data_IF_892205995622
#
_entry.id   IF_892205995622
#
_cell.length_a   1.000
_cell.length_b   1.000
_cell.length_c   1.000
_cell.angle_alpha   90.00
_cell.angle_beta   90.00
_cell.angle_gamma   90.00
#
_symmetry.space_group_name_H-M   'P 1'
#
loop_
_entity.id
_entity.type
_entity.pdbx_description
1 polymer ?
#
# COMPACT_ATOMS: atom_id res chain seq x y z
N UNK A 1 91.69 32.37 36.39
CA UNK A 1 91.69 32.33 37.67
C UNK A 1 90.34 31.19 38.56
N UNK A 2 89.78 29.98 37.58
CA UNK A 2 90.44 28.47 38.51
C UNK A 2 89.33 28.32 39.71
N UNK A 3 88.47 27.73 39.10
CA UNK A 3 88.92 26.53 38.28
C UNK A 3 87.25 25.92 37.89
N UNK A 4 86.59 27.09 37.20
CA UNK A 4 85.71 26.95 36.01
C UNK A 4 86.35 25.65 34.70
N UNK A 5 85.89 24.88 34.64
CA UNK A 5 85.89 24.11 33.00
C UNK A 5 87.31 23.31 33.05
N UNK A 6 87.49 22.37 33.32
CA UNK A 6 87.92 20.84 32.73
C UNK A 6 88.46 20.12 33.65
N UNK A 7 87.73 18.39 33.16
CA UNK A 7 87.85 18.05 32.12
C UNK A 7 87.00 16.56 32.24
N UNK A 8 85.91 16.79 31.58
CA UNK A 8 84.52 16.04 31.79
C UNK A 8 84.94 15.26 30.56
N UNK A 9 86.12 14.23 30.53
CA UNK A 9 86.22 13.30 29.09
C UNK A 9 86.24 12.21 30.60
N UNK A 10 85.25 11.55 30.69
CA UNK A 10 85.65 9.77 30.97
C UNK A 10 83.84 9.41 31.88
N UNK A 11 83.40 9.12 31.53
CA UNK A 11 82.42 8.26 32.14
C UNK A 11 81.03 8.58 32.10
N UNK A 12 79.71 8.12 31.94
CA UNK A 12 78.63 8.65 31.85
C UNK A 12 78.04 9.12 30.65
N UNK A 13 77.92 8.50 29.35
CA UNK A 13 77.36 8.34 28.02
C UNK A 13 77.54 7.24 27.31
N UNK A 14 77.64 6.24 27.93
CA UNK A 14 77.46 4.97 26.98
C UNK A 14 76.14 4.08 27.49
N UNK A 15 75.03 4.28 27.72
CA UNK A 15 73.89 3.39 28.87
C UNK A 15 73.06 4.42 28.65
N UNK A 16 72.77 5.58 28.13
CA UNK A 16 71.19 6.33 27.45
C UNK A 16 71.03 6.50 26.07
N UNK A 17 71.63 5.85 25.14
CA UNK A 17 71.50 5.65 24.00
C UNK A 17 71.08 4.49 23.51
N UNK A 18 71.34 3.10 24.31
CA UNK A 18 70.86 2.11 23.75
C UNK A 18 68.80 1.87 24.59
N UNK A 19 69.00 2.26 25.57
CA UNK A 19 67.49 2.07 26.24
C UNK A 19 66.54 2.93 26.05
N UNK A 20 66.97 4.42 25.59
CA UNK A 20 65.93 5.27 24.59
C UNK A 20 65.70 4.81 23.54
N UNK A 21 66.31 3.98 22.29
CA UNK A 21 66.18 3.10 21.00
C UNK A 21 65.54 2.08 21.61
N UNK A 22 66.09 0.95 22.22
CA UNK A 22 65.54 -0.21 22.49
C UNK A 22 63.90 0.12 23.10
N UNK A 23 63.50 0.92 23.66
CA UNK A 23 62.27 1.47 24.68
C UNK A 23 61.43 1.67 23.42
N UNK A 24 61.60 3.14 22.64
CA UNK A 24 60.92 3.36 21.03
C UNK A 24 60.87 2.16 20.10
N UNK A 25 61.75 1.23 19.91
CA UNK A 25 61.77 -0.08 19.11
C UNK A 25 60.65 -1.40 19.38
N UNK A 26 61.12 -0.88 20.66
CA UNK A 26 60.30 -2.29 21.87
C UNK A 26 58.59 -1.64 21.66
N UNK A 27 58.38 -0.70 21.63
CA UNK A 27 56.93 0.04 21.62
C UNK A 27 56.26 0.15 20.31
N UNK A 28 57.46 0.37 19.42
CA UNK A 28 57.19 -0.04 17.80
C UNK A 28 56.76 -0.61 17.74
N UNK A 29 57.43 -1.93 17.67
CA UNK A 29 57.26 -3.02 17.54
C UNK A 29 56.40 -4.11 18.26
N UNK A 30 55.51 -3.83 19.36
CA UNK A 30 54.26 -3.69 20.56
C UNK A 30 53.37 -3.32 19.86
N UNK A 31 53.57 -2.12 19.53
CA UNK A 31 52.22 -1.76 18.89
C UNK A 31 51.62 -1.79 17.03
N UNK A 32 52.79 -2.17 16.80
CA UNK A 32 52.69 -2.69 15.19
C UNK A 32 51.95 -4.15 15.15
N UNK A 33 52.78 -5.07 16.64
CA UNK A 33 51.96 -6.66 16.67
C UNK A 33 50.77 -6.81 16.81
N UNK A 34 50.51 -5.04 17.81
CA UNK A 34 49.23 -5.38 18.38
C UNK A 34 48.22 -4.76 17.27
N UNK A 35 48.66 -4.01 16.66
CA UNK A 35 48.27 -3.70 15.28
C UNK A 35 47.90 -4.86 13.97
N UNK A 36 49.01 -5.52 14.01
CA UNK A 36 48.69 -6.67 13.18
C UNK A 36 47.68 -7.63 13.60
N UNK A 37 47.82 -7.68 14.72
CA UNK A 37 46.64 -8.51 15.31
C UNK A 37 45.14 -8.12 15.15
N UNK A 38 45.09 -6.79 15.39
CA UNK A 38 43.77 -6.41 15.09
C UNK A 38 43.46 -6.38 13.51
N UNK A 39 44.25 -6.83 12.61
CA UNK A 39 44.51 -6.50 10.95
C UNK A 39 43.86 -7.60 11.26
N UNK A 40 44.34 -8.99 11.43
CA UNK A 40 43.97 -10.20 11.17
C UNK A 40 43.06 -11.01 12.18
N UNK A 41 42.59 -10.10 12.52
CA UNK A 41 40.75 -10.48 13.68
C UNK A 41 39.87 -10.12 12.76
N UNK A 42 40.68 -8.51 12.38
CA UNK A 42 39.16 -7.92 11.49
C UNK A 42 39.31 -8.74 9.94
N UNK A 43 40.41 -8.83 9.83
CA UNK A 43 40.07 -9.67 8.24
C UNK A 43 39.59 -11.24 8.71
N UNK A 44 39.62 -12.07 9.73
CA UNK A 44 39.02 -12.84 9.96
C UNK A 44 37.15 -12.62 9.63
N UNK A 45 36.89 -11.99 10.64
CA UNK A 45 35.95 -11.44 10.86
C UNK A 45 35.25 -10.87 9.25
N UNK A 46 35.91 -10.11 8.46
CA UNK A 46 35.82 -9.86 7.18
C UNK A 46 35.39 -11.19 6.46
N UNK A 47 36.47 -12.36 6.25
CA UNK A 47 36.07 -13.48 5.39
C UNK A 47 34.99 -14.28 6.27
N UNK A 48 34.79 -14.53 7.42
CA UNK A 48 33.23 -15.13 8.01
C UNK A 48 32.02 -14.27 7.47
N UNK A 49 32.17 -13.02 7.66
CA UNK A 49 30.82 -11.77 7.22
C UNK A 49 30.58 -12.24 5.60
N UNK A 50 31.89 -12.52 5.00
CA UNK A 50 31.54 -13.21 3.80
C UNK A 50 30.83 -14.50 3.29
N UNK A 51 31.64 -15.37 4.07
CA UNK A 51 30.96 -16.75 4.53
C UNK A 51 29.73 -16.98 4.89
N UNK A 52 28.98 -15.92 6.07
CA UNK A 52 27.80 -16.12 6.60
C UNK A 52 27.18 -15.54 5.20
N UNK A 53 27.16 -14.29 4.46
CA UNK A 53 26.51 -13.76 3.38
C UNK A 53 26.42 -14.87 2.42
N UNK A 54 27.12 -15.55 2.08
CA UNK A 54 27.00 -16.90 0.88
C UNK A 54 26.42 -17.70 1.68
N UNK A 55 26.14 -18.48 2.77
CA UNK A 55 25.60 -19.23 3.33
C UNK A 55 24.24 -18.92 3.38
N UNK A 56 24.11 -17.57 4.17
CA UNK A 56 22.56 -17.26 4.15
C UNK A 56 22.03 -16.95 2.63
N UNK A 57 22.62 -16.14 1.33
CA UNK A 57 21.78 -15.81 0.19
C UNK A 57 21.52 -17.70 -0.59
N UNK A 58 22.08 -18.94 0.58
CA UNK A 58 21.79 -20.10 0.09
C UNK A 58 20.45 -21.11 0.33
N UNK A 59 20.26 -20.25 1.17
CA UNK A 59 18.84 -20.40 2.44
C UNK A 59 17.77 -19.97 2.26
N UNK A 60 17.01 -20.48 1.57
CA UNK A 60 15.56 -20.28 1.75
C UNK A 60 14.90 -19.95 3.07
N UNK A 61 15.22 -18.93 3.84
CA UNK A 61 14.71 -18.61 4.71
C UNK A 61 13.32 -17.64 5.11
N UNK A 62 12.72 -18.54 6.24
CA UNK A 62 11.16 -17.93 6.42
C UNK A 62 11.63 -16.46 6.82
N UNK A 63 10.51 -15.35 6.51
CA UNK A 63 10.30 -14.03 7.05
C UNK A 63 9.99 -14.10 8.03
N UNK A 64 11.03 -13.66 9.27
CA UNK A 64 10.91 -12.65 10.59
C UNK A 64 9.84 -11.83 10.85
N UNK A 65 9.38 -11.36 11.96
CA UNK A 65 8.70 -10.25 12.64
C UNK A 65 9.63 -9.31 13.15
N UNK A 66 9.81 -8.31 12.66
CA UNK A 66 11.12 -7.94 12.94
C UNK A 66 10.90 -6.49 12.41
N UNK A 67 12.02 -5.47 12.82
CA UNK A 67 11.66 -4.00 12.43
C UNK A 67 11.79 -3.59 11.54
N UNK A 68 11.03 -2.55 11.46
CA UNK A 68 11.51 -1.63 10.28
C UNK A 68 12.57 -1.45 9.27
N UNK A 69 13.28 -1.85 8.19
CA UNK A 69 14.74 -1.44 7.98
C UNK A 69 15.60 -0.31 8.51
N UNK A 70 16.44 -0.07 8.12
CA UNK A 70 17.21 0.98 8.73
C UNK A 70 16.87 2.20 7.59
N UNK A 71 17.20 1.96 6.47
CA UNK A 71 17.20 2.40 4.89
C UNK A 71 15.57 3.37 5.43
N UNK A 72 14.30 2.38 5.86
CA UNK A 72 12.94 3.29 5.79
C UNK A 72 12.95 4.00 6.92
N UNK A 73 13.63 4.11 7.83
CA UNK A 73 14.10 4.98 9.31
C UNK A 73 13.70 6.11 9.37
N UNK A 74 14.48 6.78 7.93
CA UNK A 74 14.45 8.16 7.93
C UNK A 74 13.79 8.28 7.48
N UNK A 75 12.66 8.09 7.58
CA UNK A 75 11.70 8.92 6.42
C UNK A 75 10.69 9.83 7.28
N UNK A 76 10.64 10.68 6.78
CA UNK A 76 9.72 12.13 7.45
C UNK A 76 8.96 11.76 8.01
N UNK A 77 7.61 11.01 7.55
CA UNK A 77 6.92 10.53 8.19
C UNK A 77 6.40 9.37 9.01
N UNK A 78 7.39 8.92 9.08
CA UNK A 78 7.68 7.33 10.05
C UNK A 78 6.79 7.29 10.90
N UNK A 79 6.56 7.59 12.15
CA UNK A 79 5.78 7.39 12.90
C UNK A 79 4.35 7.57 12.44
N UNK A 80 3.88 8.14 11.22
CA UNK A 80 2.79 8.05 10.91
C UNK A 80 2.52 6.89 10.19
N UNK A 81 3.39 6.43 9.29
CA UNK A 81 3.40 4.61 8.79
C UNK A 81 3.66 3.96 9.39
N UNK A 82 4.52 3.79 10.22
CA UNK A 82 4.87 2.65 10.41
C UNK A 82 4.68 2.38 12.22
N UNK A 83 4.50 3.58 13.22
CA UNK A 83 4.31 2.90 14.55
C UNK A 83 2.83 2.84 14.70
N UNK A 84 2.41 2.03 15.82
CA UNK A 84 1.16 2.04 16.69
C UNK A 84 0.15 3.15 15.97
N UNK A 85 -0.91 3.81 16.17
CA UNK A 85 -1.25 4.55 16.23
C UNK A 85 -2.61 4.55 18.01
N UNK A 86 -2.78 2.75 17.87
CA UNK A 86 -3.76 3.38 19.00
C UNK A 86 -3.48 1.70 20.08
N UNK A 87 -2.70 0.51 19.73
CA UNK A 87 -2.44 -0.48 19.89
C UNK A 87 -1.07 -0.96 19.48
N UNK A 88 -0.45 -1.39 20.40
CA UNK A 88 0.86 -1.99 19.97
C UNK A 88 0.23 -3.94 20.21
N UNK A 89 0.79 -4.42 19.41
CA UNK A 89 0.80 -6.24 19.35
C UNK A 89 2.14 -6.68 19.44
N UNK A 90 2.70 -7.54 20.50
CA UNK A 90 3.96 -8.03 20.17
C UNK A 90 4.79 -7.44 20.97
N UNK A 91 6.14 -7.96 20.90
CA UNK A 91 6.84 -7.55 21.51
C UNK A 91 8.04 -6.06 21.03
N UNK A 92 7.66 -5.86 19.99
CA UNK A 92 8.42 -4.75 19.25
C UNK A 92 8.21 -3.16 19.85
N UNK A 93 6.68 -3.31 20.45
CA UNK A 93 6.43 -1.95 21.02
C UNK A 93 5.85 -1.69 22.16
N UNK A 94 5.57 -3.39 23.04
CA UNK A 94 5.61 -3.78 24.00
C UNK A 94 5.60 -2.74 25.40
N UNK A 95 5.39 -2.48 26.26
CA UNK A 95 5.61 -1.44 27.15
C UNK A 95 6.01 -0.05 26.87
N UNK A 96 6.12 0.21 25.72
CA UNK A 96 5.76 1.64 25.17
C UNK A 96 4.58 2.93 26.28
N UNK A 97 4.76 3.50 26.44
CA UNK A 97 4.00 3.97 27.91
C UNK A 97 2.79 5.01 26.71
N UNK A 98 3.39 5.17 25.37
CA UNK A 98 2.15 5.76 24.54
C UNK A 98 0.69 4.84 24.07
N UNK A 99 1.08 3.91 24.26
CA UNK A 99 0.28 2.49 23.88
C UNK A 99 -0.68 2.15 25.60
N UNK A 100 -0.36 2.49 26.45
CA UNK A 100 -0.69 2.04 27.74
C UNK A 100 -1.97 2.12 28.03
N UNK A 101 -3.11 2.98 27.35
CA UNK A 101 -4.00 2.97 27.32
C UNK A 101 -4.83 1.42 26.82
N UNK A 102 -4.23 1.30 25.91
CA UNK A 102 -4.69 -0.22 25.27
C UNK A 102 -4.81 -1.15 25.48
N UNK A 103 -3.65 -1.13 26.53
CA UNK A 103 -3.58 -2.42 27.92
C UNK A 103 -4.96 -2.98 27.87
N UNK A 104 -5.61 -2.24 28.88
CA UNK A 104 -7.30 -2.44 29.33
C UNK A 104 -7.82 -2.81 28.33
N UNK A 105 -7.70 -1.94 26.80
CA UNK A 105 -8.80 -2.65 25.46
C UNK A 105 -8.24 -4.17 25.40
N UNK A 106 -6.73 -4.57 24.95
CA UNK A 106 -6.64 -5.52 24.90
C UNK A 106 -6.88 -6.70 26.13
N UNK A 107 -6.55 -6.16 27.35
CA UNK A 107 -7.43 -7.68 28.12
C UNK A 107 -8.51 -7.54 28.34
N UNK A 108 -9.29 -6.84 27.73
CA UNK A 108 -11.24 -6.75 28.03
C UNK A 108 -11.31 -7.67 26.71
N UNK A 109 -10.59 -7.45 25.54
CA UNK A 109 -11.17 -7.93 24.85
C UNK A 109 -10.76 -9.75 24.02
N UNK A 110 -9.10 -10.01 25.04
CA UNK A 110 -9.08 -11.12 25.58
C UNK A 110 -10.09 -11.75 26.36
N UNK A 111 -10.19 -11.01 27.46
CA UNK A 111 -11.22 -11.28 28.31
C UNK A 111 -12.49 -12.03 27.76
N UNK A 112 -13.40 -11.34 26.83
CA UNK A 112 -14.29 -11.70 25.88
C UNK A 112 -14.36 -12.54 25.29
N UNK A 113 -12.68 -12.94 24.25
CA UNK A 113 -12.11 -13.91 23.47
C UNK A 113 -12.05 -15.67 24.32
N UNK A 114 -11.77 -15.49 25.77
CA UNK A 114 -12.32 -16.69 26.33
C UNK A 114 -13.23 -17.11 26.72
N UNK A 115 -13.95 -15.99 27.01
CA UNK A 115 -15.70 -16.03 27.43
C UNK A 115 -16.10 -16.91 26.40
N UNK A 116 -16.25 -16.23 25.30
CA UNK A 116 -16.33 -16.74 23.78
C UNK A 116 -16.10 -18.10 23.25
N UNK A 117 -14.86 -18.43 24.06
CA UNK A 117 -14.32 -19.69 23.51
C UNK A 117 -14.63 -21.16 23.96
N UNK A 118 -15.12 -20.76 25.72
CA UNK A 118 -15.55 -21.59 26.08
C UNK A 118 -14.72 -22.48 26.50
N UNK A 119 -13.32 -22.15 26.92
CA UNK A 119 -12.75 -22.54 27.47
C UNK A 119 -12.08 -21.85 28.55
N UNK A 120 -10.99 -22.39 29.53
CA UNK A 120 -10.83 -21.43 30.40
C UNK A 120 -9.43 -20.60 29.98
N UNK A 121 -9.21 -19.49 30.59
CA UNK A 121 -7.68 -18.71 30.42
C UNK A 121 -6.74 -19.35 30.41
N UNK A 122 -6.43 -20.30 31.71
CA UNK A 122 -5.39 -20.96 32.33
C UNK A 122 -5.34 -21.68 30.98
N UNK A 123 -6.20 -23.01 30.70
CA UNK A 123 -6.19 -23.74 29.96
C UNK A 123 -5.40 -23.41 28.29
N UNK A 124 -5.97 -21.96 27.85
CA UNK A 124 -5.10 -21.62 26.69
C UNK A 124 -3.61 -21.01 26.69
N UNK A 125 -3.84 -20.42 27.65
CA UNK A 125 -2.17 -20.08 27.92
C UNK A 125 -1.43 -20.79 28.21
N UNK A 126 -1.77 -22.30 28.87
CA UNK A 126 -0.84 -23.48 28.91
C UNK A 126 -0.45 -24.48 27.64
N UNK A 127 -1.15 -23.68 26.82
CA UNK A 127 -0.97 -23.66 25.22
C UNK A 127 -0.11 -23.30 24.67
N UNK A 128 -0.42 -22.04 24.74
CA UNK A 128 0.75 -21.05 24.61
C UNK A 128 2.50 -21.04 24.84
N UNK A 129 2.11 -21.36 26.52
CA UNK A 129 3.19 -21.66 27.10
C UNK A 129 4.31 -22.71 26.78
N UNK A 130 3.59 -23.73 26.24
CA UNK A 130 3.83 -24.93 25.70
C UNK A 130 4.25 -24.79 24.30
N UNK A 131 4.02 -23.83 23.55
CA UNK A 131 4.65 -23.45 22.41
C UNK A 131 5.22 -22.77 21.77
N UNK A 132 5.81 -22.19 23.28
CA UNK A 132 6.53 -20.62 23.04
C UNK A 132 7.63 -20.95 22.38
N UNK A 133 8.48 -21.68 22.33
CA UNK A 133 10.22 -22.00 21.53
C UNK A 133 9.85 -22.14 20.16
N UNK A 134 8.51 -22.65 19.64
CA UNK A 134 8.31 -22.57 18.29
C UNK A 134 7.70 -21.41 17.20
N UNK A 135 7.00 -20.44 18.39
CA UNK A 135 6.52 -19.33 17.97
C UNK A 135 7.66 -18.16 17.94
N UNK A 136 8.50 -18.26 19.15
CA UNK A 136 9.76 -17.29 19.35
C UNK A 136 10.90 -17.10 17.90
N UNK A 137 10.38 -18.54 17.43
CA UNK A 137 11.53 -18.67 15.83
C UNK A 137 10.50 -17.73 14.87
N UNK A 138 9.69 -17.38 14.84
CA UNK A 138 8.70 -16.18 14.39
C UNK A 138 9.35 -14.84 14.00
N UNK A 139 10.40 -14.34 15.19
CA UNK A 139 10.57 -13.20 15.60
C UNK A 139 11.83 -13.13 15.24
N UNK A 140 12.93 -12.08 14.64
CA UNK A 140 14.27 -12.04 14.93
C UNK A 140 14.84 -12.25 16.12
N UNK A 141 15.92 -12.32 16.14
CA UNK A 141 16.55 -12.69 17.34
C UNK A 141 16.59 -11.69 18.44
N UNK A 142 16.84 -10.06 17.91
CA UNK A 142 17.02 -9.04 18.97
C UNK A 142 15.51 -8.84 19.55
N UNK A 143 14.70 -9.51 18.60
CA UNK A 143 13.37 -8.69 19.00
C UNK A 143 12.69 -9.83 20.36
N UNK A 144 13.32 -11.53 20.53
CA UNK A 144 12.41 -11.93 20.91
C UNK A 144 13.54 -12.61 22.05
N UNK A 145 14.86 -11.98 22.26
CA UNK A 145 15.74 -12.16 23.25
C UNK A 145 15.57 -10.79 24.24
N UNK A 146 14.45 -9.90 24.16
CA UNK A 146 14.55 -9.28 25.33
C UNK A 146 13.47 -9.81 26.34
N UNK A 147 12.44 -10.92 26.28
CA UNK A 147 12.02 -11.41 27.10
C UNK A 147 12.06 -12.61 27.36
N UNK A 148 12.01 -13.35 28.51
CA UNK A 148 11.93 -14.20 29.12
C UNK A 148 10.15 -15.49 28.16
N UNK A 149 10.54 -16.44 28.21
CA UNK A 149 9.56 -17.54 27.56
C UNK A 149 8.46 -17.33 28.44
N UNK A 150 8.08 -16.59 29.43
CA UNK A 150 6.99 -16.58 30.20
C UNK A 150 6.37 -15.34 30.03
N UNK A 151 6.53 -13.94 30.05
CA UNK A 151 6.70 -13.33 29.66
C UNK A 151 5.62 -12.77 28.24
N UNK A 152 6.89 -13.77 27.66
CA UNK A 152 6.53 -13.61 26.07
C UNK A 152 5.10 -14.50 25.60
N UNK A 153 4.89 -15.82 26.65
CA UNK A 153 3.65 -16.47 25.91
C UNK A 153 2.83 -15.92 26.96
N UNK A 154 2.34 -14.89 27.94
CA UNK A 154 1.64 -13.92 28.35
C UNK A 154 0.99 -12.70 27.48
N UNK A 155 2.11 -12.09 27.02
CA UNK A 155 1.71 -11.22 25.91
C UNK A 155 1.44 -11.85 24.38
N UNK A 156 2.06 -12.50 24.08
CA UNK A 156 1.33 -13.60 22.61
C UNK A 156 0.37 -13.88 23.14
N UNK A 157 -0.41 -14.38 24.49
CA UNK A 157 -1.83 -15.00 24.59
C UNK A 157 -2.87 -13.54 24.47
N UNK A 158 -2.64 -12.84 25.23
CA UNK A 158 -3.54 -11.49 25.62
C UNK A 158 -3.36 -11.26 23.85
N UNK A 159 -2.75 -10.77 23.54
CA UNK A 159 -2.68 -10.01 22.19
C UNK A 159 -3.20 -10.67 20.93
N UNK A 160 -3.19 -11.79 21.30
CA UNK A 160 -3.52 -12.98 19.89
C UNK A 160 -5.30 -12.82 19.94
N UNK A 161 -5.55 -13.03 21.36
CA UNK A 161 -6.95 -13.26 21.89
C UNK A 161 -7.91 -12.06 21.42
N UNK A 162 -7.21 -10.49 21.82
CA UNK A 162 -7.19 -9.89 21.58
C UNK A 162 -7.82 -9.10 20.14
N UNK A 163 -6.68 -10.01 19.33
CA UNK A 163 -6.83 -9.74 17.91
C UNK A 163 -8.03 -10.51 16.95
N UNK A 164 -7.83 -11.80 17.44
CA UNK A 164 -8.90 -12.35 17.15
C UNK A 164 -10.46 -11.96 17.23
N UNK A 165 -10.78 -11.30 18.64
CA UNK A 165 -11.85 -11.07 19.10
C UNK A 165 -12.30 -9.43 18.46
N UNK A 166 -11.16 -8.81 18.25
CA UNK A 166 -11.48 -8.16 17.11
C UNK A 166 -11.62 -7.68 16.06
N UNK A 167 -11.30 -8.60 15.31
CA UNK A 167 -11.62 -9.19 13.79
C UNK A 167 -13.11 -9.93 13.92
N UNK A 168 -13.13 -10.72 15.04
CA UNK A 168 -14.59 -11.21 14.66
C UNK A 168 -15.41 -10.29 15.41
N UNK A 169 -15.36 -9.11 15.74
CA UNK A 169 -16.54 -8.57 16.27
C UNK A 169 -15.85 -6.68 15.62
N UNK A 170 -15.47 -6.66 14.81
CA UNK A 170 -14.92 -5.63 13.68
C UNK A 170 -16.32 -5.06 12.81
N UNK A 171 -16.91 -5.97 12.67
CA UNK A 171 -18.43 -5.57 11.66
C UNK A 171 -19.29 -4.42 12.59
N UNK A 172 -19.34 -4.43 14.08
CA UNK A 172 -20.19 -4.18 15.00
C UNK A 172 -19.41 -2.39 15.57
N UNK A 173 -18.28 -2.43 15.39
CA UNK A 173 -17.46 -0.95 15.85
C UNK A 173 -16.70 -0.14 14.66
N UNK A 174 -17.35 1.16 14.87
CA UNK A 174 -16.86 2.44 13.51
C UNK A 174 -15.60 2.85 13.85
N UNK A 175 -15.53 2.32 15.31
CA UNK A 175 -14.25 2.76 16.08
C UNK A 175 -12.48 1.86 15.80
N UNK A 176 -13.30 0.90 15.10
CA UNK A 176 -11.67 -0.77 15.13
C UNK A 176 -11.00 -0.21 13.69
N UNK A 177 -11.35 0.68 12.98
CA UNK A 177 -10.65 1.24 11.81
C UNK A 177 -9.27 1.26 11.78
N UNK A 178 -8.73 2.37 13.16
CA UNK A 178 -7.40 2.29 12.91
C UNK A 178 -6.55 1.24 13.95
N UNK A 179 -7.51 0.38 14.89
CA UNK A 179 -6.68 -0.79 15.28
C UNK A 179 -6.39 -2.19 14.38
N UNK A 180 -7.87 -2.15 13.23
CA UNK A 180 -7.37 -2.86 12.04
C UNK A 180 -5.77 -2.47 11.12
N UNK A 181 -6.09 -0.78 11.20
CA UNK A 181 -4.82 -0.62 10.09
C UNK A 181 -3.14 -1.17 11.54
N UNK A 182 -3.45 -0.56 12.77
CA UNK A 182 -2.26 -0.85 13.02
C UNK A 182 -2.04 -2.59 13.46
N UNK A 183 -2.81 -3.34 13.78
CA UNK A 183 -2.66 -5.41 12.60
C UNK A 183 -2.15 -5.36 11.72
N UNK A 184 -1.85 -4.67 10.66
CA UNK A 184 -1.16 -4.79 9.67
C UNK A 184 0.44 -3.94 9.52
N UNK A 185 0.31 -3.16 10.20
CA UNK A 185 1.97 -2.50 10.56
C UNK A 185 3.25 -3.87 10.42
N UNK A 186 4.29 -3.75 10.19
CA UNK A 186 5.38 -4.57 10.10
C UNK A 186 6.12 -4.69 11.72
N UNK A 187 6.20 -3.60 12.48
CA UNK A 187 6.52 -3.73 13.94
C UNK A 187 5.68 -4.47 14.57
N UNK A 188 4.45 -4.39 14.37
CA UNK A 188 3.17 -4.80 14.73
C UNK A 188 2.25 -6.00 14.75
N UNK A 189 3.38 -6.92 14.39
CA UNK A 189 2.63 -8.46 14.20
C UNK A 189 2.38 -9.43 15.03
N UNK A 190 1.99 -10.55 15.19
CA UNK A 190 1.96 -11.86 15.68
C UNK A 190 2.09 -12.84 14.98
N UNK A 191 2.58 -14.10 15.09
CA UNK A 191 3.47 -15.14 14.49
C UNK A 191 1.40 -15.72 13.94
N UNK A 192 0.86 -15.75 12.62
CA UNK A 192 -0.03 -16.40 12.06
C UNK A 192 -0.22 -18.01 12.99
N UNK A 193 0.96 -18.65 12.98
CA UNK A 193 0.56 -19.61 14.28
C UNK A 193 -0.25 -19.73 15.42
N UNK A 194 0.57 -18.22 16.01
CA UNK A 194 -0.40 -18.45 17.10
C UNK A 194 -2.14 -18.12 17.29
N UNK A 195 -2.57 -17.65 15.96
CA UNK A 195 -3.81 -17.66 16.09
C UNK A 195 -4.34 -19.01 15.37
N UNK A 196 -3.68 -19.56 15.19
CA UNK A 196 -4.31 -20.89 14.31
C UNK A 196 -4.24 -21.93 15.91
N UNK A 197 -3.30 -22.13 16.71
CA UNK A 197 -3.69 -22.51 17.78
C UNK A 197 -5.06 -22.10 18.62
N UNK A 198 -4.97 -20.98 18.89
CA UNK A 198 -5.84 -20.45 19.61
C UNK A 198 -7.06 -20.70 19.49
N UNK A 199 -7.49 -20.46 17.48
CA UNK A 199 -8.63 -20.74 16.83
C UNK A 199 -9.03 -22.13 17.12
N UNK A 200 -7.58 -23.06 17.24
CA UNK A 200 -7.99 -24.56 17.37
C UNK A 200 -8.41 -25.15 18.04
N UNK A 201 -8.67 -24.09 19.49
CA UNK A 201 -8.54 -24.54 21.13
C UNK A 201 -10.15 -24.03 21.35
N UNK A 202 -10.98 -23.12 20.24
CA UNK A 202 -12.36 -22.44 20.63
C UNK A 202 -13.05 -23.10 19.88
N UNK A 203 -14.33 -23.45 20.33
CA UNK A 203 -15.73 -23.44 19.91
C UNK A 203 -16.24 -22.91 18.65
N UNK A 204 -15.64 -21.69 18.50
CA UNK A 204 -16.16 -20.87 17.57
C UNK A 204 -14.90 -20.89 16.47
N UNK A 205 -13.79 -21.92 16.05
CA UNK A 205 -12.99 -21.79 15.03
C UNK A 205 -13.34 -21.62 13.83
N UNK A 206 -14.60 -22.30 13.47
CA UNK A 206 -14.70 -22.16 11.94
C UNK A 206 -15.10 -20.60 11.59
N UNK A 207 -15.58 -19.85 12.52
CA UNK A 207 -16.49 -18.40 12.72
C UNK A 207 -15.00 -17.85 12.74
N UNK A 208 -13.94 -18.13 13.53
CA UNK A 208 -12.79 -17.40 13.73
C UNK A 208 -12.14 -17.51 12.30
N UNK A 209 -11.95 -18.09 11.59
CA UNK A 209 -11.08 -18.68 10.23
C UNK A 209 -12.34 -17.71 9.21
N UNK A 210 -13.38 -17.53 9.28
CA UNK A 210 -13.95 -17.13 8.22
C UNK A 210 -14.06 -15.57 8.18
N UNK A 211 -13.67 -15.35 9.85
CA UNK A 211 -13.66 -13.70 10.19
C UNK A 211 -12.33 -13.31 9.66
N UNK A 212 -11.23 -13.93 10.04
CA UNK A 212 -9.76 -13.22 9.56
C UNK A 212 -9.81 -13.45 7.64
N UNK A 213 -10.50 -14.22 7.56
CA UNK A 213 -11.14 -13.98 5.47
C UNK A 213 -11.55 -13.53 4.91
N UNK A 214 -12.81 -12.71 5.67
CA UNK A 214 -13.35 -11.52 5.66
C UNK A 214 -12.36 -10.50 5.69
N UNK A 215 -11.70 -10.21 6.92
CA UNK A 215 -11.18 -9.11 7.40
C UNK A 215 -9.85 -9.13 6.58
N UNK A 216 -9.32 -9.74 5.46
CA UNK A 216 -8.08 -10.08 4.42
C UNK A 216 -8.84 -9.82 3.28
N UNK A 217 -10.04 -10.11 3.08
CA UNK A 217 -11.04 -9.54 2.52
C UNK A 217 -11.04 -7.76 2.00
N UNK A 218 -11.81 -7.52 2.93
CA UNK A 218 -11.89 -6.25 3.02
C UNK A 218 -10.62 -5.12 2.91
N UNK A 219 -9.64 -5.78 3.62
CA UNK A 219 -8.05 -5.28 3.71
C UNK A 219 -7.24 -5.00 2.32
N UNK A 220 -7.94 -6.15 1.82
CA UNK A 220 -7.42 -6.12 0.33
C UNK A 220 -8.56 -5.30 -0.76
N UNK A 221 -9.76 -4.94 -0.52
CA UNK A 221 -10.34 -4.03 -1.16
C UNK A 221 -11.05 -5.19 -2.39
N UNK A 222 -11.18 -6.74 -2.18
CA UNK A 222 -11.64 -7.34 -2.77
C UNK A 222 -13.14 -7.36 -3.30
N UNK A 223 -13.49 -6.65 -3.93
CA UNK A 223 -15.44 -6.62 -3.81
C UNK A 223 -15.58 -7.37 -5.41
N UNK A 224 -16.61 -8.54 -4.71
CA UNK A 224 -17.32 -9.68 -5.68
C UNK A 224 -16.54 -10.74 -6.59
N UNK A 225 -15.52 -11.29 -6.08
CA UNK A 225 -15.01 -13.01 -6.94
C UNK A 225 -14.64 -13.80 -5.52
N UNK A 226 -15.25 -14.74 -6.01
CA UNK A 226 -15.12 -16.01 -5.11
C UNK A 226 -13.52 -16.11 -5.36
N UNK A 227 -12.94 -16.88 -4.68
CA UNK A 227 -11.61 -17.03 -4.74
C UNK A 227 -11.71 -18.82 -4.34
N UNK A 228 -11.25 -19.30 -5.51
CA UNK A 228 -11.22 -21.34 -4.93
C UNK A 228 -10.35 -21.22 -3.90
N UNK A 229 -10.77 -22.13 -2.91
CA UNK A 229 -10.47 -22.62 -1.40
C UNK A 229 -9.22 -22.82 -1.32
N UNK A 230 -9.07 -21.96 -0.18
CA UNK A 230 -7.82 -21.62 0.62
C UNK A 230 -7.04 -23.05 0.73
N UNK A 231 -6.80 -23.30 -0.26
CA UNK A 231 -5.62 -24.25 0.55
C UNK A 231 -4.56 -23.77 0.99
N UNK A 232 -4.57 -24.54 2.29
CA UNK A 232 -3.53 -24.39 3.20
C UNK A 232 -2.34 -23.32 2.78
N UNK A 233 -2.39 -21.91 3.10
CA UNK A 233 -1.42 -21.23 3.18
C UNK A 233 -1.08 -20.63 4.44
N UNK A 234 -0.32 -21.65 5.26
CA UNK A 234 0.41 -21.11 6.04
C UNK A 234 1.56 -19.48 6.16
N UNK A 235 0.75 -18.74 5.99
CA UNK A 235 1.35 -17.19 5.93
C UNK A 235 2.08 -17.20 7.70
N UNK A 236 2.97 -16.22 7.80
CA UNK A 236 3.98 -15.97 8.73
C UNK A 236 3.55 -15.55 9.97
N UNK A 237 2.60 -14.38 9.13
CA UNK A 237 1.82 -13.02 9.98
C UNK A 237 0.70 -12.98 8.80
N UNK A 238 0.14 -11.29 9.82
CA UNK A 238 -1.24 -10.96 8.80
C UNK A 238 -0.71 -10.03 7.64
N UNK A 239 0.31 -9.28 7.91
CA UNK A 239 0.84 -8.84 7.16
C UNK A 239 1.09 -9.32 5.54
N UNK A 240 2.03 -10.68 6.06
CA UNK A 240 2.63 -11.55 5.42
C UNK A 240 1.06 -12.68 4.03
N UNK A 241 0.10 -12.48 4.95
CA UNK A 241 -0.88 -12.77 4.59
C UNK A 241 -1.42 -12.22 3.37
N UNK A 242 -1.25 -10.70 3.72
CA UNK A 242 -2.06 -9.95 2.93
C UNK A 242 -1.36 -9.21 1.51
N UNK A 243 0.40 -9.87 1.85
CA UNK A 243 1.27 -9.56 0.91
C UNK A 243 0.83 -10.41 -0.09
N UNK A 244 0.75 -11.98 0.17
CA UNK A 244 0.46 -12.91 -0.34
C UNK A 244 -1.13 -13.18 -1.32
N UNK A 245 -2.04 -12.26 -0.49
CA UNK A 245 -3.50 -12.52 -1.68
C UNK A 245 -3.29 -10.59 -2.38
N UNK A 246 -2.63 -10.12 -2.05
CA UNK A 246 -2.35 -8.79 -2.99
C UNK A 246 -1.37 -9.01 -4.28
N UNK A 247 -0.26 -9.77 -4.16
CA UNK A 247 0.77 -10.56 -5.23
C UNK A 247 0.24 -11.54 -6.03
N UNK A 248 -0.97 -12.94 -5.26
CA UNK A 248 -1.39 -13.17 -5.91
C UNK A 248 -0.32 -14.78 -5.28
N UNK A 249 -0.70 -16.25 -5.56
CA UNK A 249 0.55 -17.27 -5.69
C UNK A 249 1.42 -16.92 -6.57
N UNK A 250 2.52 -16.90 -6.54
CA UNK A 250 3.58 -17.22 -7.52
C UNK A 250 3.57 -18.58 -8.04
N UNK A 251 2.98 -18.76 -8.74
CA UNK A 251 2.72 -20.27 -10.28
C UNK A 251 3.63 -19.63 -10.91
N UNK A 252 5.19 -20.28 -10.31
CA UNK A 252 6.46 -20.29 -10.95
C UNK A 252 6.21 -21.30 -11.96
N UNK A 253 5.47 -20.39 -13.16
CA UNK A 253 5.49 -20.32 -14.45
C UNK A 253 6.69 -19.62 -14.48
N UNK A 254 7.73 -20.11 -14.24
CA UNK A 254 9.03 -19.41 -15.30
C UNK A 254 8.87 -19.38 -16.69
N UNK A 255 7.71 -18.68 -17.27
CA UNK A 255 8.22 -18.05 -18.49
C UNK A 255 9.37 -18.04 -18.66
N UNK A 256 10.50 -19.10 -19.28
CA UNK A 256 11.74 -19.56 -19.75
C UNK A 256 11.59 -18.29 -20.42
N UNK A 257 12.52 -17.14 -20.08
CA UNK A 257 12.79 -16.26 -21.60
C UNK A 257 13.75 -16.50 -22.07
N UNK A 258 13.71 -17.00 -23.03
CA UNK A 258 14.50 -17.06 -24.64
C UNK A 258 16.18 -16.11 -23.68
N UNK A 259 16.76 -16.84 -23.44
CA UNK A 259 18.18 -16.79 -23.02
C UNK A 259 18.50 -15.89 -24.75
N UNK A 260 18.18 -14.26 -24.48
CA UNK A 260 18.76 -13.30 -25.58
C UNK A 260 20.04 -12.58 -24.65
N UNK A 261 21.15 -12.95 -25.62
CA UNK A 261 22.32 -12.14 -24.94
C UNK A 261 22.53 -10.95 -24.86
N UNK A 262 23.25 -10.67 -23.36
CA UNK A 262 22.92 -9.14 -23.22
C UNK A 262 23.01 -8.27 -24.27
N UNK A 263 22.24 -7.62 -24.26
CA UNK A 263 22.05 -5.94 -24.62
C UNK A 263 21.17 -5.29 -23.23
N UNK A 264 21.96 -4.46 -22.83
CA UNK A 264 21.53 -3.63 -22.09
C UNK A 264 20.28 -3.07 -23.26
N UNK A 265 18.93 -3.15 -23.04
CA UNK A 265 17.73 -2.68 -23.25
C UNK A 265 17.82 -1.02 -22.36
N UNK A 266 17.65 -0.31 -23.81
CA UNK A 266 17.56 1.11 -22.77
C UNK A 266 16.41 1.14 -22.11
N UNK A 267 17.01 1.79 -20.58
CA UNK A 267 15.82 2.50 -20.01
C UNK A 267 14.23 2.89 -20.75
N UNK A 268 13.39 2.50 -20.55
CA UNK A 268 12.04 2.58 -20.89
C UNK A 268 11.79 3.53 -20.04
N UNK A 269 11.58 5.10 -20.64
CA UNK A 269 11.23 6.41 -20.05
C UNK A 269 9.73 5.90 -19.89
N UNK A 270 8.95 5.32 -18.80
CA UNK A 270 7.77 5.40 -18.48
C UNK A 270 7.24 6.95 -18.83
N UNK A 271 5.83 6.84 -19.90
CA UNK A 271 4.94 8.03 -20.20
C UNK A 271 3.98 7.89 -18.97
N UNK A 272 3.57 9.16 -18.55
CA UNK A 272 2.05 9.51 -17.32
C UNK A 272 1.06 8.69 -18.03
N UNK A 273 0.02 9.08 -17.90
CA UNK A 273 -1.06 8.71 -17.86
C UNK A 273 -1.85 9.51 -19.35
N UNK A 274 -1.43 10.18 -19.14
CA UNK A 274 -2.06 11.77 -20.25
C UNK A 274 -1.27 11.54 -21.37
N UNK A 275 0.23 11.22 -21.67
CA UNK A 275 1.03 11.13 -22.63
C UNK A 275 0.86 9.67 -23.13
N UNK A 276 0.28 8.58 -22.31
CA UNK A 276 0.04 6.89 -23.13
C UNK A 276 -1.09 7.45 -23.87
N UNK A 277 -2.07 8.58 -23.36
CA UNK A 277 -3.87 8.74 -23.85
C UNK A 277 -3.31 9.14 -24.94
N UNK A 278 -2.82 10.28 -24.93
CA UNK A 278 -2.32 11.06 -26.40
C UNK A 278 -1.46 9.86 -27.88
N UNK A 279 -0.86 8.83 -26.94
CA UNK A 279 -0.03 7.93 -27.85
C UNK A 279 -1.33 6.69 -28.11
N UNK A 280 -2.31 6.99 -27.54
CA UNK A 280 -3.55 5.93 -28.24
C UNK A 280 -3.67 4.36 -27.38
N UNK A 281 -2.97 4.99 -26.03
CA UNK A 281 -3.23 3.88 -24.98
C UNK A 281 -3.72 4.11 -23.82
N UNK A 282 -5.17 3.73 -23.84
CA UNK A 282 -5.94 3.45 -22.85
C UNK A 282 -5.77 2.45 -21.54
N UNK A 283 -6.19 3.20 -20.51
CA UNK A 283 -6.17 2.46 -19.07
C UNK A 283 -7.73 2.41 -19.14
N UNK A 284 -7.48 0.72 -18.61
CA UNK A 284 -8.98 -0.12 -18.42
C UNK A 284 -8.32 -0.67 -16.89
N UNK A 285 -9.28 -1.26 -15.95
CA UNK A 285 -9.73 -1.57 -15.00
C UNK A 285 -9.42 -3.43 -15.46
N UNK A 286 -8.31 -4.06 -14.78
CA UNK A 286 -8.35 -5.79 -14.91
C UNK A 286 -9.18 -6.16 -14.29
N UNK A 287 -9.50 -7.58 -14.46
CA UNK A 287 -10.63 -8.20 -14.23
C UNK A 287 -9.95 -9.13 -12.50
N UNK A 288 -8.86 -8.83 -12.61
CA UNK A 288 -8.51 -9.25 -11.13
C UNK A 288 -7.60 -8.74 -9.96
N UNK A 289 -7.94 -8.62 -8.75
CA UNK A 289 -7.74 -7.96 -7.89
C UNK A 289 -6.17 -8.05 -7.21
N UNK A 290 -5.16 -8.62 -8.16
CA UNK A 290 -4.25 -8.87 -8.04
C UNK A 290 -3.19 -7.51 -8.47
N UNK A 291 -2.01 -6.94 -7.44
CA UNK A 291 -1.57 -6.51 -7.71
C UNK A 291 -0.60 -6.56 -9.38
N UNK A 292 0.02 -8.07 -9.20
CA UNK A 292 0.82 -7.66 -10.34
C UNK A 292 0.58 -8.02 -11.97
N UNK A 293 -0.56 -8.48 -12.16
CA UNK A 293 -1.71 -9.33 -13.15
C UNK A 293 -1.72 -7.67 -13.81
N UNK A 294 -1.04 -7.19 -14.24
CA UNK A 294 -1.05 -6.06 -14.98
C UNK A 294 -0.97 -6.59 -16.39
N UNK A 295 -1.77 -6.09 -17.40
CA UNK A 295 -1.70 -6.87 -19.11
C UNK A 295 -1.79 -5.69 -20.11
N UNK A 296 -0.94 -5.38 -21.46
CA UNK A 296 -0.97 -4.72 -22.37
C UNK A 296 -1.99 -5.11 -23.46
N UNK A 297 -2.12 -5.09 -24.00
CA UNK A 297 -3.50 -5.78 -25.05
C UNK A 297 -3.56 -4.41 -26.43
N UNK A 298 -3.34 -4.91 -27.37
CA UNK A 298 -3.90 -4.16 -28.63
C UNK A 298 -4.76 -4.49 -29.34
N UNK A 299 -5.97 -3.49 -29.88
CA UNK A 299 -6.72 -3.57 -31.10
C UNK A 299 -6.49 -3.98 -32.03
N UNK A 300 -6.49 -5.97 -32.55
CA UNK A 300 -6.00 -6.11 -33.69
C UNK A 300 -4.55 -6.18 -33.97
N UNK A 301 -3.96 -6.01 -32.58
CA UNK A 301 -2.37 -5.93 -32.82
C UNK A 301 -1.92 -4.57 -33.13
N UNK A 302 -2.91 -3.42 -33.50
CA UNK A 302 -2.32 -1.98 -34.04
C UNK A 302 -2.74 -1.19 -33.31
N UNK A 303 -4.27 -0.65 -33.18
CA UNK A 303 -4.67 0.42 -32.21
C UNK A 303 -5.85 0.21 -31.69
N UNK A 304 -6.60 0.64 -30.90
CA UNK A 304 -5.69 1.33 -29.52
C UNK A 304 -5.29 0.17 -29.10
N UNK A 305 -4.11 0.83 -28.02
CA UNK A 305 -3.56 0.01 -27.14
C UNK A 305 -4.40 -0.03 -25.72
N UNK A 306 -4.41 -0.90 -25.22
CA UNK A 306 -5.75 -1.21 -23.92
C UNK A 306 -4.33 -1.73 -22.42
N UNK A 307 -4.07 -0.16 -21.96
CA UNK A 307 -3.68 -1.10 -20.42
C UNK A 307 -4.24 -1.14 -19.43
N UNK A 308 -4.20 -2.29 -18.81
CA UNK A 308 -4.96 -3.14 -17.68
C UNK A 308 -4.63 -3.25 -16.53
N UNK A 309 -4.90 -2.08 -15.52
CA UNK A 309 -4.51 -2.04 -14.10
C UNK A 309 -5.32 -2.58 -12.97
N UNK A 310 -4.76 -3.18 -11.72
CA UNK A 310 -6.43 -3.58 -10.95
C UNK A 310 -6.33 -2.48 -10.33
N UNK A 311 -7.24 -2.83 -9.54
CA UNK A 311 -8.73 -1.82 -9.09
C UNK A 311 -8.05 -0.84 -7.87
N UNK A 312 -7.58 0.25 -7.36
CA UNK A 312 -7.19 0.90 -6.34
C UNK A 312 -8.12 1.50 -5.54
N UNK A 313 -8.19 1.05 -4.33
CA UNK A 313 -9.03 2.01 -3.39
C UNK A 313 -8.17 2.76 -2.64
N UNK A 314 -8.44 4.33 -2.58
CA UNK A 314 -7.48 5.20 -2.43
C UNK A 314 -8.48 5.95 -0.68
N UNK A 315 -7.86 5.76 0.56
CA UNK A 315 -8.17 5.68 1.65
C UNK A 315 -7.25 6.41 2.57
N UNK A 316 -7.25 6.82 3.83
CA UNK A 316 -6.25 6.99 4.84
C UNK A 316 -5.59 5.97 5.12
N UNK A 317 -5.94 4.62 5.22
CA UNK A 317 -5.20 3.50 5.05
C UNK A 317 -4.32 2.78 4.05
N UNK A 318 -4.29 3.39 3.02
CA UNK A 318 -3.11 3.34 1.50
C UNK A 318 -2.46 3.06 1.83
N UNK A 319 -1.68 4.77 1.95
CA UNK A 319 -0.43 4.63 2.10
C UNK A 319 0.45 4.32 3.48
N UNK A 320 -0.10 4.04 4.75
CA UNK A 320 0.10 3.00 5.23
C UNK A 320 0.63 1.73 5.09
N UNK A 321 -0.65 1.18 4.67
CA UNK A 321 -0.49 -0.47 4.25
C UNK A 321 0.25 -0.10 3.58
N UNK A 322 0.52 0.18 2.14
CA UNK A 322 1.49 0.11 1.28
C UNK A 322 3.13 0.45 1.61
N UNK A 323 3.29 1.33 2.23
CA UNK A 323 4.69 1.54 3.31
C UNK A 323 5.02 -0.04 4.10
N UNK A 324 3.85 -0.25 5.10
CA UNK A 324 4.64 -1.57 5.99
C UNK A 324 4.66 -2.82 4.51
N UNK A 325 3.94 -2.61 3.61
CA UNK A 325 3.88 -3.91 2.54
C UNK A 325 5.53 -4.05 1.78
N UNK A 326 6.08 -2.74 1.29
CA UNK A 326 7.17 -2.33 0.98
C UNK A 326 8.31 -2.90 2.12
N UNK A 327 7.75 -2.31 3.47
CA UNK A 327 8.88 -2.45 3.90
C UNK A 327 9.32 -3.90 4.38
N UNK A 328 8.35 -4.69 4.51
CA UNK A 328 8.46 -6.34 4.38
C UNK A 328 8.95 -7.14 3.53
N UNK A 329 8.84 -6.20 2.00
CA UNK A 329 9.58 -6.85 0.64
C UNK A 329 10.89 -6.29 1.07
N UNK A 330 11.47 -5.06 1.56
CA UNK A 330 13.10 -4.86 1.62
C UNK A 330 13.42 -5.96 2.93
N UNK A 331 12.81 -6.31 3.50
CA UNK A 331 13.37 -6.88 4.54
C UNK A 331 13.99 -8.06 4.06
N UNK A 332 15.90 -8.13 4.27
CA UNK A 332 16.80 -9.07 3.21
C UNK A 332 16.77 -10.79 4.23
N UNK A 333 15.85 -11.15 4.75
CA UNK A 333 15.56 -12.16 5.45
C UNK A 333 14.79 -13.20 4.78
N UNK A 334 14.57 -13.50 4.06
CA UNK A 334 13.77 -13.82 2.61
C UNK A 334 13.70 -13.89 1.28
N UNK A 335 13.56 -14.80 0.61
CA UNK A 335 13.69 -13.78 -0.90
C UNK A 335 12.17 -13.81 -1.05
N UNK A 336 11.69 -12.37 -1.85
CA UNK A 336 10.71 -12.28 -2.58
C UNK A 336 10.63 -11.75 -3.66
N UNK A 337 9.52 -11.25 -4.43
CA UNK A 337 9.95 -11.09 -5.66
C UNK A 337 9.24 -9.34 -6.12
N UNK A 338 9.15 -8.52 -4.81
CA UNK A 338 9.40 -7.31 -5.48
C UNK A 338 7.73 -7.10 -5.63
N UNK A 339 6.79 -7.81 -5.62
CA UNK A 339 5.85 -7.44 -6.48
C UNK A 339 4.58 -6.15 -6.15
N UNK A 340 4.49 -6.03 -4.82
CA UNK A 340 3.89 -4.58 -4.70
C UNK A 340 4.89 -3.41 -4.17
N UNK A 341 6.69 -3.55 -4.65
CA UNK A 341 7.33 -2.23 -4.48
C UNK A 341 7.72 -1.85 -6.35
N UNK A 342 7.50 -3.10 -6.63
CA UNK A 342 7.84 -2.73 -8.35
C UNK A 342 5.90 -2.57 -9.24
N UNK A 343 4.55 -2.84 -8.41
CA UNK A 343 3.61 -1.84 -8.67
C UNK A 343 3.39 -0.22 -8.23
N UNK A 344 3.71 -0.36 -6.85
CA UNK A 344 3.92 1.55 -6.28
C UNK A 344 4.79 1.93 -7.40
N UNK A 345 6.26 1.40 -7.61
CA UNK A 345 7.31 2.20 -8.44
C UNK A 345 6.39 2.50 -9.98
N UNK A 346 5.84 2.00 -10.63
CA UNK A 346 4.79 1.25 -11.95
C UNK A 346 4.26 2.78 -11.80
N UNK A 347 3.30 2.87 -10.76
CA UNK A 347 1.85 3.58 -10.52
C UNK A 347 2.91 4.91 -10.50
N UNK A 348 3.59 5.34 -9.58
CA UNK A 348 4.58 6.56 -9.89
C UNK A 348 5.13 6.75 -11.09
N UNK A 349 5.10 6.21 -11.99
CA UNK A 349 5.36 6.20 -13.20
C UNK A 349 4.49 6.70 -14.15
N UNK A 350 3.32 6.27 -13.89
CA UNK A 350 1.85 6.78 -14.65
C UNK A 350 1.55 8.03 -14.15
N UNK A 351 1.69 9.19 -12.54
CA UNK A 351 1.06 9.63 -12.20
C UNK A 351 2.05 10.44 -11.92
N UNK A 352 1.95 11.38 -12.46
CA UNK A 352 3.10 12.55 -12.62
C UNK A 352 2.26 13.84 -12.07
N UNK A 353 1.00 14.10 -12.80
CA UNK A 353 0.14 15.38 -12.62
C UNK A 353 -1.10 15.01 -11.80
N UNK A 354 -1.69 16.03 -10.98
CA UNK A 354 -3.44 15.95 -10.78
C UNK A 354 -3.93 15.64 -12.13
N UNK A 355 -3.53 15.36 -13.52
CA UNK A 355 -3.99 15.39 -14.58
C UNK A 355 -4.33 13.79 -14.51
N UNK A 356 -3.44 13.36 -14.18
CA UNK A 356 -3.54 11.82 -14.72
C UNK A 356 -4.28 11.02 -13.33
N UNK A 357 -4.16 11.60 -12.06
CA UNK A 357 -5.19 10.77 -11.03
C UNK A 357 -6.01 10.63 -12.06
N UNK A 358 -7.15 12.23 -12.40
CA UNK A 358 -8.11 12.10 -12.96
C UNK A 358 -8.85 11.57 -14.02
N UNK A 359 -7.66 11.18 -14.73
CA UNK A 359 -7.85 9.95 -15.69
C UNK A 359 -8.20 8.45 -15.19
N UNK A 360 -7.21 8.41 -14.45
CA UNK A 360 -7.08 7.02 -13.96
C UNK A 360 -8.38 6.67 -12.70
N UNK A 361 -9.04 7.97 -12.23
CA UNK A 361 -10.75 7.57 -11.52
C UNK A 361 -11.44 7.49 -12.79
N UNK A 362 -11.38 8.57 -13.82
CA UNK A 362 -11.90 7.89 -15.14
C UNK A 362 -12.08 6.64 -15.99
N UNK A 363 -11.11 6.39 -15.67
CA UNK A 363 -11.18 5.29 -16.01
C UNK A 363 -11.63 3.64 -14.93
N UNK A 364 -11.50 4.12 -13.96
CA UNK A 364 -12.25 3.27 -12.32
C UNK A 364 -11.01 2.63 -11.73
N UNK A 365 -9.78 2.90 -12.20
CA UNK A 365 -8.92 2.63 -11.32
C UNK A 365 -8.71 3.07 -10.48
N UNK A 366 -8.63 4.57 -10.17
CA UNK A 366 -8.51 4.44 -8.43
C UNK A 366 -9.75 5.12 -7.85
N UNK A 367 -10.25 5.05 -6.81
CA UNK A 367 -11.62 4.87 -6.15
C UNK A 367 -11.27 5.68 -4.56
N UNK A 368 -11.40 6.96 -4.66
CA UNK A 368 -11.44 7.71 -3.49
C UNK A 368 -12.97 6.87 -2.52
N UNK A 369 -12.58 6.48 -1.46
CA UNK A 369 -12.90 6.10 -0.12
C UNK A 369 -12.96 6.88 1.09
N UNK A 370 -13.66 7.83 1.16
CA UNK A 370 -14.06 8.76 2.07
C UNK A 370 -14.96 8.28 3.29
N UNK A 371 -14.03 8.00 4.23
CA UNK A 371 -14.40 7.33 5.54
C UNK A 371 -16.28 7.17 5.81
N UNK A 372 -17.00 6.08 5.93
CA UNK A 372 -18.50 6.02 6.48
C UNK A 372 -19.22 6.58 4.85
N UNK A 373 -19.36 5.20 3.95
CA UNK A 373 -20.46 5.62 3.30
C UNK A 373 -21.61 5.02 3.76
N UNK A 374 -21.71 4.27 4.27
CA UNK A 374 -23.15 3.35 4.28
C UNK A 374 -24.28 4.39 4.96
N UNK A 375 -24.25 5.35 5.61
CA UNK A 375 -25.47 6.40 5.29
C UNK A 375 -25.31 7.54 4.24
N UNK A 376 -24.27 6.96 3.33
CA UNK A 376 -24.73 8.25 2.13
C UNK A 376 -24.47 7.44 0.68
N UNK A 377 -24.43 5.97 0.66
CA UNK A 377 -24.46 4.83 -0.29
C UNK A 377 -25.47 4.95 -1.30
N UNK A 378 -27.02 5.58 -0.88
CA UNK A 378 -27.76 6.18 -1.84
C UNK A 378 -27.66 7.22 -2.36
N UNK A 379 -26.89 8.15 -2.13
CA UNK A 379 -26.60 9.51 -2.33
C UNK A 379 -25.87 9.87 -3.47
N UNK A 380 -24.48 8.71 -3.28
CA UNK A 380 -23.56 8.38 -3.89
C UNK A 380 -23.97 7.33 -5.45
N UNK A 381 -24.76 6.72 -5.31
CA UNK A 381 -25.29 6.13 -6.60
C UNK A 381 -26.17 7.05 -7.12
N UNK A 382 -27.27 8.01 -6.04
CA UNK A 382 -27.77 8.94 -7.42
C UNK A 382 -26.56 10.11 -8.19
N UNK A 383 -25.47 10.04 -7.32
CA UNK A 383 -24.79 11.51 -7.83
C UNK A 383 -24.20 10.85 -9.19
N UNK A 384 -23.83 9.45 -9.06
CA UNK A 384 -22.98 8.66 -10.20
C UNK A 384 -23.89 8.32 -11.13
N UNK A 385 -25.13 7.99 -10.71
CA UNK A 385 -25.72 7.57 -12.16
C UNK A 385 -26.51 8.99 -13.02
N UNK A 386 -26.69 9.87 -12.36
CA UNK A 386 -26.67 11.54 -12.50
C UNK A 386 -25.37 11.59 -13.77
N UNK A 387 -24.26 11.57 -12.94
CA UNK A 387 -23.43 12.06 -13.41
C UNK A 387 -22.52 11.26 -14.90
N UNK A 388 -23.13 9.82 -14.70
CA UNK A 388 -23.08 9.02 -16.18
C UNK A 388 -23.63 8.62 -17.43
N UNK A 389 -24.59 9.90 -17.10
CA UNK A 389 -25.61 10.16 -18.00
C UNK A 389 -24.84 11.55 -19.12
N UNK A 390 -24.41 10.84 -20.00
CA UNK A 390 -23.71 11.83 -21.44
C UNK A 390 -24.31 13.66 -21.53
N UNK A 391 -25.93 13.22 -21.34
CA UNK A 391 -26.45 14.43 -21.65
C UNK A 391 -26.37 15.55 -20.59
N UNK A 392 -26.34 15.42 -19.18
CA UNK A 392 -25.89 15.67 -18.66
C UNK A 392 -24.34 16.63 -18.75
N UNK A 393 -23.57 15.99 -19.07
CA UNK A 393 -21.86 16.89 -19.10
C UNK A 393 -22.04 17.72 -20.28
N UNK A 394 -23.12 17.44 -21.66
CA UNK A 394 -23.12 18.64 -22.56
C UNK A 394 -24.09 19.48 -21.84
N UNK A 395 -25.35 19.65 -21.19
CA UNK A 395 -26.20 20.54 -20.65
C UNK A 395 -24.81 21.08 -20.32
N UNK A 396 -24.55 20.65 -19.19
CA UNK A 396 -23.40 21.34 -17.83
C UNK A 396 -22.39 22.17 -18.40
N UNK A 397 -21.67 21.50 -19.66
CA UNK A 397 -20.34 22.12 -20.30
C UNK A 397 -21.26 23.65 -20.98
N UNK A 398 -22.87 23.01 -21.98
CA UNK A 398 -23.10 23.98 -22.71
C UNK A 398 -23.87 25.57 -22.02
N UNK A 399 -24.58 25.17 -20.24
CA UNK A 399 -24.54 26.09 -19.46
C UNK A 399 -23.20 27.35 -19.16
N UNK A 400 -22.86 26.76 -18.64
CA UNK A 400 -21.17 26.98 -17.81
C UNK A 400 -20.67 27.73 -19.08
N UNK A 401 -20.78 27.14 -20.55
CA UNK A 401 -19.71 28.17 -21.49
C UNK A 401 -20.99 29.38 -22.42
N UNK A 402 -21.94 29.12 -22.20
CA UNK A 402 -23.32 30.17 -23.00
C UNK A 402 -23.78 30.48 -22.10
N UNK A 403 -24.42 30.58 -20.73
CA UNK A 403 -24.79 30.82 -19.84
C UNK A 403 -23.99 31.54 -18.48
N UNK A 404 -22.93 31.64 -18.95
CA UNK A 404 -22.00 32.48 -17.66
C UNK A 404 -22.39 33.36 -17.21
N UNK A 405 -23.24 34.70 -17.97
CA UNK A 405 -23.86 35.66 -17.52
C UNK A 405 -25.43 35.95 -17.53
N UNK A 406 -26.20 36.08 -16.29
CA UNK A 406 -27.47 36.51 -16.91
C UNK A 406 -27.99 37.09 -18.11
N UNK A 407 -27.14 38.04 -18.18
CA UNK A 407 -27.71 38.70 -19.66
C UNK A 407 -27.66 37.50 -20.73
N UNK A 408 -26.56 36.61 -21.15
CA UNK A 408 -26.56 36.06 -22.42
C UNK A 408 -28.02 34.65 -22.37
N UNK A 409 -28.77 34.73 -21.34
CA UNK A 409 -30.00 33.89 -20.69
C UNK A 409 -31.10 34.79 -21.79
N UNK A 410 -31.36 36.44 -21.43
CA UNK A 410 -32.35 36.71 -22.06
C UNK A 410 -31.95 36.90 -23.32
N UNK A 411 -30.98 37.11 -24.53
CA UNK A 411 -30.28 37.50 -25.27
C UNK A 411 -30.64 36.28 -26.19
N UNK A 412 -30.48 34.93 -25.56
CA UNK A 412 -30.87 33.24 -26.50
C UNK A 412 -32.19 33.36 -26.58
N UNK A 413 -33.31 33.73 -25.08
CA UNK A 413 -34.48 33.95 -25.51
C UNK A 413 -34.88 34.88 -26.36
N UNK A 414 -34.55 35.99 -26.42
CA UNK A 414 -34.96 37.01 -27.55
C UNK A 414 -34.57 36.49 -28.71
N UNK A 415 -33.37 35.87 -29.32
CA UNK A 415 -33.58 35.58 -30.54
C UNK A 415 -34.22 34.24 -30.94
N UNK A 416 -34.66 33.09 -29.87
CA UNK A 416 -35.53 32.37 -29.59
C UNK A 416 -37.51 32.49 -30.45
N UNK A 417 -37.40 33.92 -29.53
CA UNK A 417 -38.67 34.77 -29.90
C UNK A 417 -38.98 35.26 -31.16
N UNK A 418 -37.65 36.05 -31.82
CA UNK A 418 -37.23 36.40 -32.97
C UNK A 418 -37.93 34.97 -33.82
N UNK A 419 -37.17 34.28 -34.06
CA UNK A 419 -36.82 33.02 -34.99
C UNK A 419 -38.30 32.54 -34.50
N UNK A 420 -39.24 32.37 -33.44
CA UNK A 420 -40.61 32.19 -33.93
C UNK A 420 -42.03 33.24 -34.14
N UNK A 421 -41.60 34.69 -34.09
CA UNK A 421 -42.06 35.07 -34.51
C UNK A 421 -42.10 34.81 -36.03
N UNK A 422 -40.96 35.00 -36.36
CA UNK A 422 -40.49 34.62 -38.21
C UNK A 422 -40.89 33.99 -38.76
N UNK A 423 -41.29 32.61 -37.80
CA UNK A 423 -41.49 31.53 -38.54
C UNK A 423 -43.29 31.57 -38.49
N UNK A 424 -43.84 32.15 -37.71
CA UNK A 424 -45.11 32.67 -37.80
C UNK A 424 -46.31 33.60 -38.74
N UNK A 425 -44.79 34.63 -38.98
CA UNK A 425 -44.63 35.33 -39.87
C UNK A 425 -44.72 34.79 -40.89
N UNK A 426 -44.07 33.81 -41.56
CA UNK A 426 -43.71 33.16 -42.82
C UNK A 426 -44.81 32.34 -42.60
N UNK A 427 -45.65 31.25 -41.95
CA UNK A 427 -47.14 30.59 -41.93
C UNK A 427 -48.05 31.78 -42.56
N UNK A 428 -48.07 32.95 -41.82
CA UNK A 428 -48.90 33.47 -42.14
C UNK A 428 -49.14 34.32 -43.76
N UNK A 429 -47.96 34.34 -43.77
CA UNK A 429 -47.90 34.39 -45.15
C UNK A 429 -47.84 33.28 -46.83
N UNK A 430 -47.51 32.01 -46.31
CA UNK A 430 -48.04 31.46 -47.02
C UNK A 430 -49.42 30.87 -47.26
N UNK A 431 -50.08 30.95 -45.89
CA UNK A 431 -51.40 30.34 -45.72
C UNK A 431 -52.29 31.73 -45.41
N UNK A 432 -51.66 32.85 -46.20
CA UNK A 432 -52.89 33.86 -46.15
C UNK A 432 -54.54 33.26 -46.67
N UNK A 433 -55.34 33.72 -45.63
CA UNK A 433 -56.86 33.39 -46.20
C UNK A 433 -57.26 34.35 -47.57
N UNK A 434 -57.75 34.27 -48.25
CA UNK A 434 -57.62 35.21 -49.98
C UNK A 434 -58.50 36.12 -49.06
N UNK A 435 -57.94 37.43 -49.84
CA UNK A 435 -57.89 38.70 -49.39
C UNK A 435 -59.46 39.46 -50.03
N UNK A 436 -59.77 40.40 -49.82
CA UNK A 436 -61.30 40.74 -50.27
C UNK A 436 -60.88 41.25 -51.88
N UNK A 437 -59.95 41.65 -52.19
CA UNK A 437 -59.36 41.64 -54.12
C UNK A 437 -59.66 39.91 -54.52
N UNK A 438 -59.37 38.91 -54.11
CA UNK A 438 -59.53 37.22 -54.71
C UNK A 438 -61.02 37.36 -54.93
N UNK A 439 -61.85 37.47 -54.02
CA UNK A 439 -63.18 37.64 -53.91
C UNK A 439 -63.95 38.61 -55.36
N UNK A 440 -62.96 39.50 -55.52
CA UNK A 440 -63.30 40.58 -56.14
C UNK A 440 -62.81 40.45 -57.60
N UNK A 441 -61.81 39.19 -58.07
CA UNK A 441 -61.12 39.15 -59.34
C UNK A 441 -62.48 37.64 -59.34
N UNK A 442 -62.28 36.84 -58.47
CA UNK A 442 -63.39 35.38 -58.93
C UNK A 442 -65.00 36.60 -59.13
N UNK A 443 -64.89 36.95 -58.50
CA UNK A 443 -66.42 37.68 -58.88
C UNK A 443 -66.68 38.58 -60.10
N UNK A 444 -65.08 39.03 -60.56
CA UNK A 444 -65.22 39.90 -61.76
C UNK A 444 -65.14 39.10 -63.20
N UNK A 445 -64.77 37.69 -62.89
CA UNK A 445 -64.39 36.80 -63.82
C UNK A 445 -65.46 35.70 -63.87
N UNK A 446 -66.28 35.63 -63.23
CA UNK A 446 -67.66 35.01 -63.32
C UNK A 446 -68.68 35.74 -64.47
N UNK A 447 -68.50 37.35 -63.99
CA UNK A 447 -69.32 38.31 -64.74
C UNK A 447 -68.69 38.11 -66.45
N UNK A 448 -67.25 38.31 -66.48
CA UNK A 448 -67.03 38.20 -67.92
C UNK A 448 -67.31 37.05 -68.74
N UNK A 449 -67.69 35.61 -67.87
CA UNK A 449 -68.39 34.25 -68.45
C UNK A 449 -69.52 34.52 -68.83
N UNK A 450 -70.18 35.87 -68.67
CA UNK A 450 -71.82 35.34 -68.61
C UNK A 450 -72.05 36.73 -69.33
N UNK A 451 -71.43 37.14 -69.73
CA UNK A 451 -72.26 38.24 -71.17
C UNK A 451 -71.23 37.84 -72.29
#
# INVERSE_FOLDING_TARGET
MEELLSRKVSLVKEEAGETSRRRQSIEIDEEASSTSKMRKENLEKLKEAGANIKRNSAAKTTPKIQKVPALLRGHENFKKYFEPRVVSLGPIHHGNKEYQAAEDFKLGMASEFVEDSGESGEFLLEKIVGNIKQLKQYFDEKVAEKYDDETLAWMLFVDGCAVLQSIHTADKKDQMAFVQQDMLLLENQLPYRLLLDLMAYSKKKEKLEKSIENFMKQMAHKRGQEVGKAGETNGIHLLDLLHTRLVGKSTTTENKGSKSGGKQEPRQSYRNVQELRAAGIYVKPAQTSSLTKISFDRFLNFYPGYLRLPLITVDDSTAPKFFNLIAYEICSDFENNYGITSYVAFLESLIDHPGDVKELRNAGILHNLLVNFDKYKQVKTQIQEYFDKAWVRWVAEFFHQYFSSPWTVFAFLGALLALFLSATQTWYAVFSPPGPCDKFCEKFNQNLRKG
#
